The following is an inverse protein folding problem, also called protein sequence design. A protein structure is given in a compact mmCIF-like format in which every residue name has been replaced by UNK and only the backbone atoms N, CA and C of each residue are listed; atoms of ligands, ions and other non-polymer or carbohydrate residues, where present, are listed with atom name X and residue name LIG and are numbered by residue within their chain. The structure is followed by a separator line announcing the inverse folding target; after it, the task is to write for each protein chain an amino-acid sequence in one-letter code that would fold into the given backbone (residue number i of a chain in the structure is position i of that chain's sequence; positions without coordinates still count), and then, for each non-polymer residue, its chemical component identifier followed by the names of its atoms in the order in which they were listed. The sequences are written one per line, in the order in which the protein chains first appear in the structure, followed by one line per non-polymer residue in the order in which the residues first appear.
data_IF_058838726667
#
_entry.id   IF_058838726667
#
_cell.length_a   1.000
_cell.length_b   1.000
_cell.length_c   1.000
_cell.angle_alpha   90.00
_cell.angle_beta   90.00
_cell.angle_gamma   90.00
#
_symmetry.space_group_name_H-M   'P 1'
#
loop_
_entity.id
_entity.type
_entity.pdbx_description
1 polymer ?
#
# COMPACT_ATOMS: atom_id res chain seq x y z
N UNK A 1 -3.38 -23.48 -10.04
CA UNK A 1 -4.22 -22.98 -9.09
C UNK A 1 -4.35 -23.45 -8.03
N UNK A 2 -4.86 -23.24 -6.64
CA UNK A 2 -4.80 -23.26 -4.89
C UNK A 2 -6.33 -24.51 -5.01
N UNK A 3 -7.03 -24.27 -5.96
CA UNK A 3 -8.80 -24.59 -5.36
C UNK A 3 -9.27 -24.69 -7.08
N UNK A 4 -10.40 -25.63 -6.70
CA UNK A 4 -10.95 -26.21 -7.80
C UNK A 4 -11.56 -25.20 -8.12
N UNK A 5 -13.05 -25.06 -9.07
CA UNK A 5 -13.88 -23.95 -10.33
C UNK A 5 -15.39 -23.74 -9.39
N UNK A 6 -15.34 -24.50 -8.17
CA UNK A 6 -16.10 -23.71 -7.27
C UNK A 6 -15.65 -22.97 -6.26
N UNK A 7 -14.73 -22.73 -5.88
CA UNK A 7 -13.92 -21.85 -4.75
C UNK A 7 -13.48 -20.95 -6.10
N UNK A 8 -13.67 -20.50 -7.13
CA UNK A 8 -13.47 -19.47 -8.41
C UNK A 8 -14.46 -18.93 -8.62
N UNK A 9 -15.71 -19.28 -8.74
CA UNK A 9 -16.96 -18.69 -9.45
C UNK A 9 -17.22 -18.31 -7.99
N UNK A 10 -17.09 -18.90 -6.94
CA UNK A 10 -17.31 -17.75 -5.50
C UNK A 10 -16.86 -16.15 -5.16
N UNK A 11 -15.21 -16.61 -5.84
CA UNK A 11 -14.69 -15.82 -5.73
C UNK A 11 -14.79 -14.57 -6.81
N UNK A 12 -15.28 -14.66 -7.94
CA UNK A 12 -16.04 -13.79 -8.86
C UNK A 12 -17.44 -13.11 -7.96
N UNK A 13 -18.00 -14.20 -7.66
CA UNK A 13 -19.56 -13.96 -7.05
C UNK A 13 -18.99 -12.31 -6.08
N UNK A 14 -18.25 -12.72 -4.69
CA UNK A 14 -18.04 -11.48 -3.75
C UNK A 14 -17.11 -10.49 -4.22
N UNK A 15 -16.22 -10.27 -5.49
CA UNK A 15 -15.78 -8.94 -5.82
C UNK A 15 -16.61 -7.94 -6.43
N UNK A 16 -17.87 -9.19 -7.60
CA UNK A 16 -18.84 -8.18 -8.17
C UNK A 16 -19.77 -7.92 -6.97
N UNK A 17 -19.85 -8.39 -5.82
CA UNK A 17 -20.88 -8.03 -4.85
C UNK A 17 -20.29 -6.82 -3.56
N UNK A 18 -18.60 -6.56 -3.81
CA UNK A 18 -18.22 -5.43 -3.28
C UNK A 18 -17.49 -4.50 -4.32
N UNK A 19 -17.28 -4.58 -5.38
CA UNK A 19 -17.09 -3.83 -6.27
C UNK A 19 -17.69 -2.10 -6.54
N UNK A 20 -19.28 -1.95 -6.25
CA UNK A 20 -19.86 -1.46 -5.96
C UNK A 20 -19.68 0.04 -4.67
N UNK A 21 -19.53 -1.12 -3.44
CA UNK A 21 -18.64 -0.37 -2.42
C UNK A 21 -17.31 0.40 -2.86
N UNK A 22 -16.38 0.29 -2.60
CA UNK A 22 -15.52 0.03 -3.40
C UNK A 22 -15.11 1.56 -4.13
N UNK A 23 -16.04 1.19 -5.40
CA UNK A 23 -16.24 2.62 -6.02
C UNK A 23 -16.98 3.69 -5.78
N UNK A 24 -17.63 3.39 -4.45
CA UNK A 24 -18.18 4.66 -4.08
C UNK A 24 -17.34 5.23 -3.18
N UNK A 25 -16.79 4.56 -2.22
CA UNK A 25 -15.69 5.14 -1.33
C UNK A 25 -14.74 6.08 -2.38
N UNK A 26 -14.10 5.39 -3.59
CA UNK A 26 -13.08 5.81 -4.37
C UNK A 26 -13.87 7.41 -5.07
N UNK A 27 -15.08 7.33 -5.33
CA UNK A 27 -15.71 8.41 -5.97
C UNK A 27 -15.79 9.51 -4.64
N UNK A 28 -16.28 9.21 -3.22
CA UNK A 28 -16.04 9.93 -2.44
C UNK A 28 -14.78 10.84 -2.27
N UNK A 29 -13.81 9.88 -1.60
CA UNK A 29 -12.45 10.64 -1.18
C UNK A 29 -11.62 10.65 -2.62
N UNK A 30 -11.51 10.15 -3.64
CA UNK A 30 -10.60 10.27 -4.24
C UNK A 30 -10.07 11.50 -4.92
N UNK A 31 -11.36 12.13 -5.34
CA UNK A 31 -10.90 13.42 -5.80
C UNK A 31 -10.77 14.38 -4.61
N UNK A 32 -10.72 14.30 -4.01
CA UNK A 32 -9.76 14.92 -2.23
C UNK A 32 -8.77 14.67 -1.88
N UNK A 33 -8.10 13.58 -2.10
CA UNK A 33 -6.73 12.59 -1.66
C UNK A 33 -5.77 12.48 -3.32
N UNK A 34 -6.57 12.70 -4.71
CA UNK A 34 -5.68 12.92 -5.66
C UNK A 34 -4.41 13.68 -5.45
N UNK A 35 -3.42 13.08 -5.77
CA UNK A 35 -1.77 13.59 -6.20
C UNK A 35 -1.41 14.19 -4.47
N UNK A 36 -1.93 13.77 -3.26
CA UNK A 36 -1.26 13.91 -1.87
C UNK A 36 -0.25 12.96 -2.15
N UNK A 37 0.89 13.52 -1.38
CA UNK A 37 2.06 12.53 -1.08
C UNK A 37 2.30 12.11 0.39
N UNK A 38 2.83 11.16 0.19
CA UNK A 38 2.36 9.95 1.72
C UNK A 38 3.60 9.69 2.42
N UNK A 39 4.45 9.76 3.48
CA UNK A 39 5.20 9.29 3.67
C UNK A 39 5.04 7.92 5.10
N UNK A 40 5.50 6.95 5.32
CA UNK A 40 4.96 5.64 5.85
C UNK A 40 5.91 5.30 6.55
N UNK A 41 6.11 5.31 8.23
CA UNK A 41 6.58 4.94 9.30
C UNK A 41 5.99 3.83 9.83
N UNK A 42 6.14 2.48 10.17
CA UNK A 42 5.27 1.52 11.01
C UNK A 42 6.50 0.73 11.06
N UNK A 43 5.85 -0.73 11.46
CA UNK A 43 6.55 -2.18 11.89
C UNK A 43 7.18 -2.66 10.82
N UNK A 44 7.43 -4.15 10.76
CA UNK A 44 7.62 -5.13 9.75
C UNK A 44 6.82 -5.34 8.29
N UNK A 45 6.10 -4.98 8.27
CA UNK A 45 4.68 -5.28 7.17
C UNK A 45 4.04 -4.15 6.19
N UNK A 46 3.13 -3.53 6.81
CA UNK A 46 2.34 -2.35 6.59
C UNK A 46 3.26 -1.38 5.44
N UNK A 47 4.13 -0.96 5.89
CA UNK A 47 5.08 0.15 5.07
C UNK A 47 4.45 -0.11 4.03
N UNK A 48 4.86 -1.38 3.19
CA UNK A 48 4.81 -2.24 1.72
C UNK A 48 3.20 -2.64 1.45
N UNK A 49 2.52 -3.44 2.41
CA UNK A 49 0.94 -3.83 2.14
C UNK A 49 0.11 -2.58 1.98
N UNK A 50 0.27 -1.67 2.47
CA UNK A 50 -1.09 -0.25 2.41
C UNK A 50 -0.65 0.58 1.00
N UNK A 51 0.64 0.55 0.49
CA UNK A 51 0.85 1.12 -0.84
C UNK A 51 -0.57 1.43 -1.60
N UNK A 52 -1.42 0.14 -2.02
CA UNK A 52 -2.03 -0.14 -2.70
C UNK A 52 -3.28 0.65 -2.63
N UNK A 53 -3.64 0.47 -1.74
CA UNK A 53 -4.90 1.66 -0.81
C UNK A 53 -4.37 2.96 -0.85
N UNK A 54 -3.58 3.52 -0.93
CA UNK A 54 -3.34 5.01 -0.91
C UNK A 54 -3.40 5.19 -3.01
N UNK A 55 -2.77 3.93 -3.14
CA UNK A 55 -3.34 4.63 -4.90
C UNK A 55 -4.45 4.52 -5.55
N UNK A 56 -5.12 3.48 -4.69
CA UNK A 56 -6.41 3.29 -5.62
C UNK A 56 -7.43 4.75 -4.62
N UNK A 57 -7.11 5.70 -4.04
CA UNK A 57 -7.19 7.38 -3.89
C UNK A 57 -6.75 8.39 -4.41
N UNK A 58 -5.84 7.67 -5.24
CA UNK A 58 -5.10 8.77 -6.30
C UNK A 58 -3.93 9.57 -4.92
N UNK A 59 -3.38 8.74 -4.20
CA UNK A 59 -2.43 9.47 -3.58
C UNK A 59 -0.75 8.72 -3.87
N UNK A 60 0.19 9.81 -3.88
CA UNK A 60 1.47 9.19 -4.42
C UNK A 60 2.29 8.65 -2.69
N UNK A 61 2.58 7.43 -2.46
CA UNK A 61 3.95 7.05 -1.08
C UNK A 61 5.41 7.36 -1.77
N UNK A 62 5.44 8.52 -1.76
CA UNK A 62 7.09 8.72 -2.17
C UNK A 62 8.24 8.59 -1.06
N UNK A 63 7.91 8.08 0.39
CA UNK A 63 8.72 7.64 1.61
C UNK A 63 7.99 6.59 2.10
N UNK A 64 8.88 5.44 2.28
CA UNK A 64 8.06 4.42 2.72
C UNK A 64 9.34 3.46 3.81
N UNK A 65 9.28 3.29 5.16
CA UNK A 65 9.95 2.37 6.42
C UNK A 65 9.72 1.68 7.04
N UNK A 66 10.49 1.19 7.97
CA UNK A 66 10.49 0.01 9.08
C UNK A 66 10.82 0.12 10.22
N UNK A 67 10.65 -0.01 11.59
CA UNK A 67 11.21 -0.54 12.60
C UNK A 67 12.26 -0.93 12.91
N UNK A 68 11.63 -2.48 12.34
CA UNK A 68 12.13 -3.99 12.75
C UNK A 68 11.62 -4.77 11.59
N UNK A 69 12.03 -4.69 10.45
CA UNK A 69 11.98 -5.47 9.43
C UNK A 69 12.98 -6.32 9.03
N UNK A 70 13.11 -7.08 8.30
CA UNK A 70 14.07 -7.74 7.69
C UNK A 70 14.72 -7.84 6.81
N UNK A 71 15.56 -8.44 5.82
CA UNK A 71 15.99 -8.48 4.52
C UNK A 71 14.99 -8.79 3.72
N UNK A 72 14.63 -9.96 3.73
CA UNK A 72 13.57 -10.47 3.38
C UNK A 72 12.57 -9.41 2.74
N UNK A 73 11.74 -8.54 3.63
CA UNK A 73 10.74 -7.64 3.39
C UNK A 73 11.40 -6.29 2.73
N UNK A 74 12.60 -5.78 3.03
CA UNK A 74 13.02 -5.07 1.89
C UNK A 74 14.13 -5.82 0.46
N UNK A 75 13.48 -6.99 0.18
CA UNK A 75 13.59 -7.45 -0.98
C UNK A 75 12.10 -7.39 -1.96
N UNK A 76 11.24 -7.60 -1.46
CA UNK A 76 9.35 -7.51 -1.48
C UNK A 76 9.24 -6.03 -1.61
N UNK A 77 9.81 -4.99 -0.71
CA UNK A 77 9.25 -3.59 -1.22
C UNK A 77 9.84 -3.23 -2.00
N UNK A 78 11.34 -3.34 -2.22
CA UNK A 78 11.51 -2.76 -3.79
C UNK A 78 11.11 -2.87 -4.96
N UNK A 79 10.49 -4.44 -5.04
CA UNK A 79 9.53 -4.59 -6.20
C UNK A 79 7.85 -4.12 -6.13
N UNK A 80 7.24 -3.95 -4.85
CA UNK A 80 6.26 -3.14 -4.48
C UNK A 80 6.50 -1.69 -4.70
N UNK A 81 7.60 -0.95 -4.35
CA UNK A 81 7.33 0.41 -4.94
C UNK A 81 7.68 0.93 -5.86
N UNK A 82 7.34 2.47 -6.51
CA UNK A 82 7.83 3.06 -7.89
C UNK A 82 9.04 3.28 -7.63
N UNK A 83 9.77 3.81 -8.66
CA UNK A 83 11.08 4.64 -8.89
C UNK A 83 10.85 5.93 -8.02
N UNK A 84 12.19 5.81 -7.38
CA UNK A 84 12.48 6.77 -6.75
C UNK A 84 11.54 7.29 -5.11
N UNK A 85 11.10 5.81 -4.57
CA UNK A 85 10.83 6.06 -3.03
C UNK A 85 12.02 5.74 -2.49
N UNK A 86 11.80 7.14 -1.40
CA UNK A 86 12.71 6.96 -0.40
C UNK A 86 12.49 5.75 0.55
N UNK A 87 13.69 4.74 0.94
CA UNK A 87 13.42 3.91 1.75
C UNK A 87 14.30 3.80 3.08
N UNK A 88 13.67 3.74 4.28
CA UNK A 88 14.26 3.88 5.62
C UNK A 88 14.03 2.63 6.64
N UNK A 89 15.25 2.34 7.21
CA UNK A 89 15.39 1.21 8.59
C UNK A 89 15.75 1.80 9.99
N UNK A 90 14.80 1.95 10.65
CA UNK A 90 15.25 1.94 11.78
C UNK A 90 15.36 4.06 11.97
N UNK A 91 14.92 4.83 11.65
CA UNK A 91 15.41 6.15 11.28
C UNK A 91 15.27 6.71 12.76
N UNK A 92 15.87 7.53 13.64
CA UNK A 92 16.07 8.43 14.68
C UNK A 92 14.57 9.25 14.37
N UNK A 93 13.98 9.82 14.58
CA UNK A 93 12.95 10.86 15.17
C UNK A 93 13.49 12.25 14.20
N UNK A 94 15.15 12.42 14.90
CA UNK A 94 15.68 13.59 13.66
C UNK A 94 15.68 13.03 12.15
N UNK A 95 15.92 12.50 11.89
CA UNK A 95 15.89 12.14 10.43
C UNK A 95 14.44 12.23 9.67
N UNK A 96 13.64 11.85 10.45
CA UNK A 96 12.40 11.70 9.66
C UNK A 96 11.86 13.48 10.01
N UNK A 97 12.47 14.00 10.74
CA UNK A 97 12.00 15.18 10.52
C UNK A 97 12.46 16.55 9.78
N UNK A 98 14.04 16.12 9.14
CA UNK A 98 15.00 17.12 8.73
C UNK A 98 14.80 16.63 7.32
N UNK A 99 14.73 15.05 6.86
CA UNK A 99 14.62 14.86 5.81
C UNK A 99 13.30 14.41 4.38
#
# INVERSE_FOLDING_TARGET
EHFDDTIAEKTEAAISRYEPYFAEVQARYGPRLAGKRVMLMLGGLRPRHTIGAYEDLGMEVIGTGFEFAHKDDYAKTAKEVGEAVLIYDDPPAYELEAY
#
